data_IF_778114984005
#
_entry.id   IF_778114984005
#
_cell.length_a   1.000
_cell.length_b   1.000
_cell.length_c   1.000
_cell.angle_alpha   90.00
_cell.angle_beta   90.00
_cell.angle_gamma   90.00
#
_symmetry.space_group_name_H-M   'P 1'
#
loop_
_entity.id
_entity.type
_entity.pdbx_description
1 polymer ?
#
# COMPACT_ATOMS: atom_id res chain seq x y z
N UNK A 1 5.71 14.02 -11.04
CA UNK A 1 5.68 13.09 -10.63
C UNK A 1 7.08 12.99 -11.95
N UNK A 2 8.38 12.18 -11.18
CA UNK A 2 9.51 12.01 -11.13
C UNK A 2 9.84 10.07 -12.30
N UNK A 3 10.20 10.48 -12.85
CA UNK A 3 10.68 8.82 -13.56
C UNK A 3 11.98 8.57 -14.54
N UNK A 4 12.73 7.37 -13.80
CA UNK A 4 13.92 7.13 -14.58
C UNK A 4 14.00 7.46 -16.22
N UNK A 5 12.66 7.31 -16.60
CA UNK A 5 12.49 6.99 -18.20
C UNK A 5 11.61 6.57 -18.91
N UNK A 6 11.58 6.12 -20.20
CA UNK A 6 9.81 6.49 -20.50
C UNK A 6 9.75 4.79 -20.27
N UNK A 7 10.94 3.68 -19.73
CA UNK A 7 10.23 2.92 -19.27
C UNK A 7 9.25 2.71 -18.29
N UNK A 8 9.66 2.99 -17.13
CA UNK A 8 9.61 3.61 -15.98
C UNK A 8 8.00 4.29 -15.83
N UNK A 9 7.92 5.03 -16.61
CA UNK A 9 6.71 6.24 -16.91
C UNK A 9 5.32 4.86 -17.50
N UNK A 10 6.03 4.19 -18.19
CA UNK A 10 4.80 3.34 -18.83
C UNK A 10 4.67 2.52 -18.15
N UNK A 11 5.08 1.54 -17.22
CA UNK A 11 4.84 0.80 -16.21
C UNK A 11 3.71 1.04 -14.84
N UNK A 12 3.95 2.72 -14.68
CA UNK A 12 3.62 2.73 -13.83
C UNK A 12 2.05 3.36 -14.03
N UNK A 13 2.26 3.83 -15.76
CA UNK A 13 1.05 4.59 -16.27
C UNK A 13 -0.68 3.61 -15.49
N UNK A 14 -0.26 2.15 -15.73
CA UNK A 14 -1.03 1.33 -14.86
C UNK A 14 -2.07 1.55 -14.33
N UNK A 15 -1.63 2.31 -13.05
CA UNK A 15 -2.07 2.88 -11.97
C UNK A 15 -2.08 4.33 -12.26
N UNK A 16 -1.22 5.35 -12.31
CA UNK A 16 -0.52 6.48 -12.40
C UNK A 16 -1.92 7.29 -13.18
N UNK A 17 -2.07 7.05 -14.52
CA UNK A 17 -3.76 7.19 -15.42
C UNK A 17 -4.79 7.58 -14.96
N UNK A 18 -5.20 6.74 -13.39
CA UNK A 18 -6.24 7.73 -12.65
C UNK A 18 -5.89 8.41 -11.66
N UNK A 19 -4.97 9.05 -11.01
CA UNK A 19 -4.63 10.13 -10.52
C UNK A 19 -4.48 10.90 -10.91
N UNK A 20 -3.47 11.08 -12.11
CA UNK A 20 -3.10 12.02 -13.30
C UNK A 20 -3.87 13.01 -13.56
N UNK A 21 -4.71 12.54 -13.65
CA UNK A 21 -5.71 13.67 -14.34
C UNK A 21 -6.32 14.32 -13.05
N UNK A 22 -6.39 13.68 -12.33
CA UNK A 22 -7.54 14.72 -10.72
C UNK A 22 -6.53 14.97 -10.18
N UNK A 23 -5.43 15.32 -9.88
CA UNK A 23 -4.26 15.94 -9.48
C UNK A 23 -4.15 17.53 -10.24
N UNK A 24 -4.06 17.25 -12.05
CA UNK A 24 -4.06 18.23 -13.03
C UNK A 24 -4.87 19.20 -13.15
N UNK A 25 -6.02 18.66 -12.64
CA UNK A 25 -7.38 19.58 -12.87
C UNK A 25 -7.51 20.78 -11.38
N UNK A 26 -7.00 19.64 -10.59
CA UNK A 26 -7.41 20.42 -9.34
C UNK A 26 -5.47 21.13 -8.52
N UNK A 27 -4.70 21.23 -9.36
CA UNK A 27 -3.90 21.80 -8.91
C UNK A 27 -2.96 23.28 -8.60
N UNK A 28 -4.29 24.14 -9.08
CA UNK A 28 -4.75 25.60 -8.53
C UNK A 28 -4.64 25.17 -7.08
N UNK A 29 -5.84 24.38 -6.87
CA UNK A 29 -6.16 24.34 -5.66
C UNK A 29 -5.38 24.02 -4.50
N UNK A 30 -5.44 22.93 -4.87
CA UNK A 30 -3.87 22.07 -3.90
C UNK A 30 -2.71 23.42 -3.68
N UNK A 31 -2.68 24.15 -4.63
CA UNK A 31 -1.53 25.18 -4.29
C UNK A 31 -2.05 26.27 -3.47
N UNK A 32 -2.76 26.14 -3.34
CA UNK A 32 -3.83 27.69 -2.52
C UNK A 32 -4.19 26.88 -1.09
N UNK A 33 -4.19 25.91 -0.76
CA UNK A 33 -4.36 25.06 0.38
C UNK A 33 -2.96 24.34 0.92
N UNK A 34 -2.06 25.01 0.42
CA UNK A 34 -0.24 24.52 0.57
C UNK A 34 -0.46 23.27 0.78
N UNK A 35 -1.20 22.11 -0.07
CA UNK A 35 -1.19 20.83 0.45
C UNK A 35 0.06 20.47 0.39
N UNK A 36 -0.16 19.12 0.78
CA UNK A 36 1.47 18.55 1.56
C UNK A 36 1.22 16.69 1.16
N UNK A 37 1.88 16.13 0.16
CA UNK A 37 1.46 14.78 -0.16
C UNK A 37 2.26 14.64 1.26
N UNK A 38 0.88 13.19 2.14
CA UNK A 38 0.68 12.65 2.39
C UNK A 38 0.88 11.57 2.13
N UNK A 39 1.34 10.42 2.03
CA UNK A 39 2.24 9.76 1.55
C UNK A 39 1.37 7.92 1.95
N UNK A 40 0.90 7.73 3.13
CA UNK A 40 -0.60 7.04 3.09
C UNK A 40 -2.06 7.65 2.54
N UNK A 41 -2.22 8.67 2.63
CA UNK A 41 -3.37 9.11 1.98
C UNK A 41 -3.24 9.17 0.67
N UNK A 42 -2.19 8.97 -0.36
CA UNK A 42 -2.07 9.11 -1.44
C UNK A 42 -2.29 7.37 -1.69
N UNK A 43 -1.71 6.58 -1.22
CA UNK A 43 -1.60 4.98 -1.24
C UNK A 43 -3.05 5.11 -0.86
N UNK A 44 -3.85 5.22 -0.34
CA UNK A 44 -5.28 4.83 -0.12
C UNK A 44 -6.02 5.15 -1.49
N UNK A 45 -5.87 6.30 -1.79
CA UNK A 45 -6.15 7.13 -2.61
C UNK A 45 -5.86 6.20 -4.51
N UNK A 46 -4.78 5.85 -4.00
CA UNK A 46 -4.43 4.80 -5.86
C UNK A 46 -4.58 3.69 -5.60
N UNK A 47 -4.99 2.84 -4.18
CA UNK A 47 -5.45 1.78 -4.27
C UNK A 47 -6.80 1.73 -4.11
N UNK A 48 -7.65 3.12 -3.85
CA UNK A 48 -9.18 2.83 -4.42
C UNK A 48 -9.11 2.77 -5.93
N UNK A 49 -9.03 4.02 -6.84
CA UNK A 49 -8.97 4.75 -7.82
C UNK A 49 -8.45 3.19 -8.63
N UNK A 50 -7.39 2.44 -8.64
CA UNK A 50 -7.34 1.15 -9.38
C UNK A 50 -8.03 0.60 -9.25
N UNK A 51 -8.72 -0.21 -8.07
CA UNK A 51 -8.85 -1.26 -7.84
C UNK A 51 -10.69 -1.02 -8.10
N UNK A 52 -11.13 0.63 -8.13
CA UNK A 52 -12.23 0.58 -8.69
C UNK A 52 -12.51 0.33 -10.08
N UNK A 53 -11.38 0.50 -11.06
CA UNK A 53 -11.28 0.55 -12.32
C UNK A 53 -10.21 -0.86 -12.67
N UNK A 54 -9.73 -1.64 -11.93
CA UNK A 54 -9.44 -3.13 -12.16
C UNK A 54 -10.28 -3.81 -11.36
N UNK A 55 -11.27 -4.23 -10.81
CA UNK A 55 -11.57 -4.74 -9.75
C UNK A 55 -11.14 -6.05 -9.94
N UNK A 56 -10.86 -7.08 -10.98
CA UNK A 56 -9.85 -7.86 -10.72
C UNK A 56 -8.87 -8.06 -10.20
N UNK A 57 -7.84 -7.13 -9.51
CA UNK A 57 -7.07 -6.83 -9.34
C UNK A 57 -6.79 -7.42 -7.96
N UNK A 58 -8.05 -7.19 -6.85
CA UNK A 58 -8.90 -7.91 -5.87
C UNK A 58 -8.50 -8.82 -5.38
N UNK A 59 -8.84 -9.78 -6.46
CA UNK A 59 -8.53 -11.03 -6.04
C UNK A 59 -7.21 -12.05 -7.14
N UNK A 60 -5.95 -10.86 -7.43
CA UNK A 60 -5.04 -10.95 -7.58
C UNK A 60 -3.82 -11.89 -6.43
N UNK A 61 -3.57 -12.98 -6.78
CA UNK A 61 -3.02 -13.96 -5.54
C UNK A 61 -1.31 -13.24 -5.69
N UNK A 62 -0.81 -13.48 -4.71
CA UNK A 62 0.84 -12.80 -4.57
C UNK A 62 1.13 -14.01 -3.30
N UNK A 63 2.57 -14.66 -3.47
CA UNK A 63 3.13 -16.02 -2.90
C UNK A 63 3.93 -15.87 -2.71
N UNK A 64 5.18 -16.28 -2.03
CA UNK A 64 6.24 -16.38 -1.47
C UNK A 64 7.17 -17.37 -2.25
N UNK A 65 8.34 -16.88 -2.22
CA UNK A 65 9.12 -17.86 -3.40
C UNK A 65 8.96 -19.44 -3.14
N UNK A 66 8.83 -20.24 -4.35
CA UNK A 66 8.46 -21.87 -4.07
C UNK A 66 7.27 -22.15 -2.52
N UNK A 67 6.57 -21.39 -2.63
CA UNK A 67 5.16 -21.89 -1.54
C UNK A 67 4.14 -21.86 -2.03
N UNK A 68 3.56 -22.36 -2.69
CA UNK A 68 2.18 -22.62 -2.77
C UNK A 68 1.42 -22.28 -1.82
N UNK A 69 1.24 -23.16 -0.55
CA UNK A 69 0.41 -22.96 0.56
C UNK A 69 0.45 -21.25 0.88
N UNK A 70 1.37 -20.74 0.49
CA UNK A 70 1.42 -19.06 0.98
C UNK A 70 0.65 -17.70 -0.09
N UNK A 71 -0.47 -18.43 -0.78
CA UNK A 71 -0.88 -17.87 -1.98
C UNK A 71 -1.74 -17.02 -1.00
N UNK A 72 -2.65 -15.60 -1.50
CA UNK A 72 -2.86 -14.84 -0.47
C UNK A 72 -3.63 -13.78 -1.94
N UNK A 73 -4.85 -13.29 -1.65
CA UNK A 73 -5.21 -12.07 -2.32
C UNK A 73 -5.85 -10.88 -1.24
N UNK A 74 -6.19 -9.54 -1.61
CA UNK A 74 -6.97 -9.32 -0.88
C UNK A 74 -8.29 -9.37 -0.39
N UNK A 75 -9.41 -10.25 -0.96
CA UNK A 75 -10.43 -10.94 -1.02
C UNK A 75 -10.55 -12.13 -0.12
N UNK A 76 -9.13 -12.63 0.34
CA UNK A 76 -8.35 -13.10 1.71
C UNK A 76 -8.99 -12.62 2.33
N UNK A 77 -8.47 -11.23 2.96
CA UNK A 77 -8.46 -10.24 4.13
C UNK A 77 -10.15 -10.49 4.46
N UNK A 78 -10.21 -10.80 6.25
CA UNK A 78 -11.68 -10.63 7.08
C UNK A 78 -11.88 -9.00 7.04
N UNK A 79 -12.76 -8.51 6.15
CA UNK A 79 -13.22 -7.48 5.99
C UNK A 79 -14.02 -6.67 6.96
N UNK A 80 -14.61 -7.74 8.13
CA UNK A 80 -15.20 -7.21 9.49
C UNK A 80 -14.46 -6.74 10.21
N UNK A 81 -13.22 -7.08 10.30
CA UNK A 81 -11.96 -6.46 11.40
C UNK A 81 -11.00 -4.88 10.82
N UNK A 82 -11.89 -4.66 9.26
CA UNK A 82 -11.73 -3.77 8.77
C UNK A 82 -12.56 -2.09 9.25
N UNK A 83 -13.29 -2.55 9.57
CA UNK A 83 -14.38 -1.73 9.86
C UNK A 83 -14.25 -1.06 11.46
N UNK A 84 -13.30 -1.51 11.95
CA UNK A 84 -13.21 -1.76 13.06
C UNK A 84 -12.50 0.21 13.52
N UNK A 85 -12.96 0.87 13.72
CA UNK A 85 -12.30 2.49 13.92
C UNK A 85 -12.05 2.94 15.32
N UNK A 86 -10.92 2.02 15.76
CA UNK A 86 -9.92 2.98 16.76
C UNK A 86 -10.02 4.15 16.35
N UNK A 87 -9.14 5.20 17.46
CA UNK A 87 -8.85 6.59 17.50
C UNK A 87 -7.67 7.02 16.65
N UNK A 88 -6.95 6.61 16.19
CA UNK A 88 -5.63 6.60 15.16
C UNK A 88 -6.31 6.52 14.01
N UNK A 89 -6.92 5.14 13.58
CA UNK A 89 -7.56 4.92 12.53
C UNK A 89 -8.19 6.23 11.79
N UNK A 90 -9.32 6.98 12.96
CA UNK A 90 -10.20 7.90 12.21
C UNK A 90 -9.70 9.00 11.93
N UNK A 91 -8.51 9.34 12.71
CA UNK A 91 -7.86 10.65 12.50
C UNK A 91 -7.22 10.70 10.99
N UNK A 92 -6.64 9.61 10.83
CA UNK A 92 -6.33 9.17 9.53
C UNK A 92 -7.06 9.21 8.44
N UNK A 93 -8.48 8.52 8.83
CA UNK A 93 -9.71 8.81 7.72
C UNK A 93 -10.26 9.52 7.90
N UNK A 94 -10.36 11.04 8.87
CA UNK A 94 -10.67 11.95 8.78
C UNK A 94 -9.33 13.25 7.79
N UNK A 95 -8.02 12.61 7.29
CA UNK A 95 -7.33 13.52 6.93
C UNK A 95 -7.37 12.65 5.58
N UNK A 96 -8.04 11.28 5.11
CA UNK A 96 -8.50 11.38 3.86
C UNK A 96 -8.94 12.33 3.08
N UNK A 97 -10.36 11.70 3.76
CA UNK A 97 -11.95 12.71 3.48
C UNK A 97 -11.76 14.30 3.14
N UNK A 98 -10.72 15.11 3.91
CA UNK A 98 -10.52 16.43 3.55
C UNK A 98 -9.74 16.64 2.33
N UNK A 99 -8.77 15.06 2.07
CA UNK A 99 -8.01 15.41 0.74
C UNK A 99 -9.13 15.42 -0.49
N UNK A 100 -10.08 13.73 -0.22
CA UNK A 100 -10.69 13.69 -1.28
C UNK A 100 -11.77 15.36 -1.04
N UNK A 101 -11.85 15.46 -0.86
CA UNK A 101 -13.01 16.88 -0.92
C UNK A 101 -12.19 18.11 -1.86
N UNK A 102 -11.08 17.87 -1.45
CA UNK A 102 -10.16 19.08 -2.30
C UNK A 102 -9.45 18.29 -3.49
N UNK A 103 -9.54 17.41 -3.94
CA UNK A 103 -9.14 16.72 -5.00
C UNK A 103 -10.59 16.64 -5.88
N UNK A 104 -12.05 16.42 -5.35
CA UNK A 104 -13.07 16.64 -5.93
C UNK A 104 -13.67 15.23 -6.39
N UNK A 105 -12.99 13.90 -5.72
CA UNK A 105 -13.20 12.77 -5.87
C UNK A 105 -14.43 12.64 -5.48
N UNK A 106 -15.46 11.97 -6.22
CA UNK A 106 -16.35 10.87 -6.12
C UNK A 106 -16.01 9.50 -5.45
N UNK A 107 -16.65 9.44 -4.33
CA UNK A 107 -16.09 8.05 -3.32
C UNK A 107 -17.42 7.24 -2.74
N UNK A 108 -17.17 5.91 -2.30
CA UNK A 108 -18.11 5.09 -1.78
C UNK A 108 -17.69 4.71 -0.43
N UNK A 109 -18.24 5.48 0.71
CA UNK A 109 -18.05 5.29 2.25
C UNK A 109 -17.59 4.13 2.32
N UNK A 110 -18.04 2.98 2.52
CA UNK A 110 -17.94 1.74 2.57
C UNK A 110 -16.80 0.76 2.19
N UNK A 111 -16.39 1.33 0.48
CA UNK A 111 -15.53 0.71 -0.32
C UNK A 111 -13.97 2.04 0.77
N UNK A 112 -14.47 2.95 0.59
CA UNK A 112 -13.38 4.20 1.18
C UNK A 112 -13.00 3.21 2.92
N UNK A 113 -13.50 3.42 4.08
CA UNK A 113 -13.11 2.60 4.97
C UNK A 113 -12.79 1.39 4.56
N UNK A 114 -13.10 0.43 4.29
CA UNK A 114 -12.27 -0.71 3.64
C UNK A 114 -11.09 -0.56 3.47
N UNK A 115 -10.67 0.02 2.20
CA UNK A 115 -9.49 0.16 1.53
C UNK A 115 -8.38 1.09 2.38
N UNK A 116 -8.99 2.12 3.07
CA UNK A 116 -8.30 2.95 4.29
C UNK A 116 -7.57 1.33 5.17
N UNK A 117 -8.40 0.42 5.73
CA UNK A 117 -8.58 -0.38 6.61
C UNK A 117 -7.32 -1.25 6.00
N UNK A 118 -7.36 -2.16 4.47
CA UNK A 118 -6.48 -2.62 3.95
C UNK A 118 -5.05 -2.14 3.90
N UNK A 119 -4.97 -0.90 3.73
CA UNK A 119 -3.53 0.12 3.45
C UNK A 119 -3.18 0.43 5.36
N UNK A 120 -3.89 0.65 5.81
CA UNK A 120 -3.86 0.75 7.34
C UNK A 120 -3.05 0.06 7.93
N UNK A 121 -4.13 -1.67 7.66
CA UNK A 121 -3.58 -2.98 8.69
C UNK A 121 -2.38 -3.80 7.81
N UNK A 122 -2.21 -3.50 6.11
CA UNK A 122 -1.35 -4.46 5.59
C UNK A 122 -0.44 -3.91 4.91
N UNK A 123 -0.34 -2.34 4.79
CA UNK A 123 0.95 -1.51 4.38
C UNK A 123 1.36 -1.66 5.03
N UNK A 124 3.14 -1.79 4.20
CA UNK A 124 4.17 -1.44 4.37
C UNK A 124 4.84 -0.85 4.23
N UNK A 125 5.33 0.21 5.06
CA UNK A 125 6.51 1.49 5.23
C UNK A 125 7.53 0.63 4.20
N UNK A 126 7.96 1.46 3.42
CA UNK A 126 9.11 0.98 2.26
C UNK A 126 10.34 2.22 2.57
N UNK A 127 11.66 1.53 2.85
CA UNK A 127 12.99 2.88 3.38
C UNK A 127 13.87 2.20 2.39
N UNK A 128 14.95 3.64 2.07
CA UNK A 128 16.10 3.21 1.92
C UNK A 128 17.35 2.72 2.71
N UNK A 129 18.21 2.40 2.43
CA UNK A 129 19.30 2.19 3.32
C UNK A 129 19.89 2.95 4.41
N UNK A 130 19.20 4.35 4.07
CA UNK A 130 19.76 5.11 5.41
C UNK A 130 18.53 5.50 6.34
N UNK A 131 17.13 4.07 6.32
CA UNK A 131 16.18 4.40 6.91
C UNK A 131 15.15 5.25 6.82
N UNK A 132 15.55 6.00 5.52
CA UNK A 132 14.44 7.42 5.19
C UNK A 132 13.12 6.37 4.95
N UNK A 133 12.18 6.81 4.75
CA UNK A 133 10.89 6.80 4.31
C UNK A 133 10.58 7.24 2.75
N UNK A 134 10.67 6.20 2.06
CA UNK A 134 10.33 6.16 0.82
C UNK A 134 8.74 6.00 0.24
N UNK A 135 7.95 5.22 0.47
CA UNK A 135 6.57 4.92 0.36
C UNK A 135 6.03 4.03 1.51
N UNK A 136 5.01 3.34 0.26
CA UNK A 136 3.98 2.12 1.15
C UNK A 136 3.50 1.41 0.06
N UNK A 137 3.53 0.10 0.14
CA UNK A 137 3.32 -0.86 -0.38
C UNK A 137 2.62 -1.75 -0.27
N UNK A 138 2.19 -3.07 -1.26
CA UNK A 138 1.39 -4.24 -0.21
C UNK A 138 2.61 -5.02 -0.52
N UNK A 139 2.75 -6.31 0.35
CA UNK A 139 3.41 -7.36 0.51
C UNK A 139 2.42 -7.93 0.80
N UNK A 140 1.52 -8.77 0.48
CA UNK A 140 0.71 -9.59 0.68
C UNK A 140 1.17 -11.29 1.49
N UNK A 141 1.55 -11.70 0.55
CA UNK A 141 2.30 -12.80 1.49
C UNK A 141 3.32 -12.99 2.13
N UNK A 142 4.22 -12.13 2.35
CA UNK A 142 4.80 -11.48 3.30
C UNK A 142 4.48 -11.39 4.75
N UNK A 143 3.50 -10.63 4.15
CA UNK A 143 2.96 -9.84 6.13
C UNK A 143 2.34 -11.34 6.91
N UNK A 144 1.94 -12.09 6.27
CA UNK A 144 1.64 -13.38 6.77
C UNK A 144 2.57 -14.04 7.68
N UNK A 145 3.89 -13.61 7.62
CA UNK A 145 5.07 -13.97 8.43
C UNK A 145 4.43 -13.70 9.68
N UNK A 146 4.97 -14.36 10.75
CA UNK A 146 4.43 -13.92 12.58
C UNK A 146 5.53 -12.85 12.71
N UNK A 147 5.46 -11.94 13.54
CA UNK A 147 6.62 -11.28 14.01
C UNK A 147 6.99 -11.67 15.39
N UNK A 148 7.86 -11.96 15.02
CA UNK A 148 9.01 -12.40 16.56
C UNK A 148 9.81 -11.34 16.62
N UNK A 149 10.12 -11.55 18.47
CA UNK A 149 11.39 -10.04 18.76
C UNK A 149 13.10 -11.33 18.41
N UNK A 150 13.06 -12.29 17.99
CA UNK A 150 13.98 -13.23 17.87
C UNK A 150 14.25 -13.57 16.56
N UNK A 151 13.49 -12.69 15.31
CA UNK A 151 13.46 -13.07 13.79
C UNK A 151 14.91 -13.59 13.29
N UNK A 152 14.55 -14.90 12.74
CA UNK A 152 15.71 -15.46 12.04
C UNK A 152 15.81 -15.09 10.43
N UNK A 153 15.51 -13.92 10.26
CA UNK A 153 15.12 -13.03 9.13
C UNK A 153 15.38 -11.86 9.63
N UNK A 154 15.94 -10.65 8.35
CA UNK A 154 15.48 -9.32 7.84
C UNK A 154 14.70 -9.08 6.75
N UNK A 155 14.09 -8.03 6.94
CA UNK A 155 12.91 -7.04 5.81
C UNK A 155 14.31 -5.87 5.06
N UNK A 156 14.30 -6.06 3.90
CA UNK A 156 14.96 -4.73 3.15
C UNK A 156 14.17 -4.37 2.07
N UNK A 157 14.10 -3.69 1.83
CA UNK A 157 13.84 -3.03 -0.12
C UNK A 157 14.61 -3.07 -0.80
N UNK A 158 14.63 -3.06 -2.14
CA UNK A 158 15.59 -2.48 -2.97
C UNK A 158 14.42 -2.07 -4.60
N UNK A 159 14.56 -0.64 -4.23
CA UNK A 159 13.10 -0.31 -4.67
C UNK A 159 11.93 -0.75 -4.58
N UNK A 160 10.80 -0.93 -5.09
CA UNK A 160 9.61 -1.58 -4.51
C UNK A 160 9.80 -3.08 -4.26
N UNK A 161 10.95 -3.75 -4.59
CA UNK A 161 11.32 -4.80 -4.44
C UNK A 161 11.38 -5.42 -2.74
N UNK A 162 10.68 -6.09 -1.75
CA UNK A 162 11.10 -6.76 -0.56
C UNK A 162 11.79 -7.97 -0.91
N UNK A 163 12.81 -7.60 0.31
CA UNK A 163 13.53 -8.40 0.34
C UNK A 163 14.41 -8.94 1.40
N UNK A 164 14.10 -10.40 1.90
CA UNK A 164 14.43 -11.17 3.10
C UNK A 164 15.65 -11.78 3.17
N UNK A 165 16.45 -12.01 4.31
CA UNK A 165 17.71 -12.48 4.08
C UNK A 165 17.86 -12.75 5.60
N UNK A 166 18.25 -13.77 5.38
CA UNK A 166 18.45 -14.82 6.90
C UNK A 166 19.67 -13.97 7.98
N UNK A 167 19.48 -14.19 9.00
CA UNK A 167 20.09 -13.58 9.80
C UNK A 167 20.83 -14.39 10.86
N UNK A 168 20.38 -15.78 10.44
CA UNK A 168 21.14 -17.06 10.95
C UNK A 168 21.03 -18.00 10.21
N UNK A 169 21.68 -19.29 10.40
CA UNK A 169 21.42 -20.27 9.72
C UNK A 169 20.11 -20.61 10.29
N UNK A 170 19.21 -21.27 9.48
CA UNK A 170 17.76 -21.48 9.14
C UNK A 170 17.94 -23.33 9.62
N UNK A 171 17.40 -24.14 9.57
CA UNK A 171 17.16 -25.67 9.46
C UNK A 171 16.24 -25.98 8.69
N UNK A 172 16.28 -26.94 7.73
CA UNK A 172 14.78 -27.46 7.07
C UNK A 172 13.71 -27.83 8.14
N UNK A 173 12.52 -27.22 7.86
CA UNK A 173 11.29 -27.41 8.16
C UNK A 173 11.47 -26.33 10.00
N UNK A 174 12.33 -25.23 10.20
CA UNK A 174 12.20 -24.08 10.93
C UNK A 174 11.20 -23.10 10.22
N UNK A 175 10.45 -22.79 10.88
CA UNK A 175 9.48 -21.55 10.66
C UNK A 175 10.47 -20.33 10.57
N UNK A 176 9.87 -19.60 9.59
CA UNK A 176 10.69 -18.33 9.04
C UNK A 176 9.85 -17.40 10.10
N UNK A 177 10.67 -16.53 10.89
CA UNK A 177 9.89 -15.71 12.39
C UNK A 177 10.57 -14.46 12.27
#
# INVERSE_FOLDING_TARGET
MYYCGKDCQQKDWIQHKFECKIYKNNLDQLKVAEYKDDLFVRFVLRTYLYLINSPESFYEKRQLLNDENSAICLANIDIEKLVELEQPRLIRLKQLFKELNLLKIEWNALKMVIYHGLCYDYGLDIFNYKLQHLGIGFYLAESQLKHSGSSNVTTLFNGTQLVMRATRSIKSGEHII
#
